data_IF_688212679005
#
_entry.id   IF_688212679005
#
_cell.length_a   1.000
_cell.length_b   1.000
_cell.length_c   1.000
_cell.angle_alpha   90.00
_cell.angle_beta   90.00
_cell.angle_gamma   90.00
#
_symmetry.space_group_name_H-M   'P 1'
#
loop_
_entity.id
_entity.type
_entity.pdbx_description
1 polymer ?
#
# COMPACT_ATOMS: atom_id res chain seq x y z
N UNK A 1 5.92 -36.01 32.21
CA UNK A 1 5.39 -34.82 33.08
C UNK A 1 6.68 -34.09 33.23
N UNK A 2 6.58 -33.04 32.56
CA UNK A 2 5.10 -31.52 32.52
C UNK A 2 5.37 -31.09 31.18
N UNK A 3 4.05 -30.52 30.34
CA UNK A 3 3.93 -30.30 29.37
C UNK A 3 4.23 -28.28 29.73
N UNK A 4 5.20 -27.64 28.97
CA UNK A 4 5.25 -25.97 28.87
C UNK A 4 5.09 -25.37 27.89
N UNK A 5 3.84 -25.27 27.38
CA UNK A 5 3.40 -24.41 26.05
C UNK A 5 3.62 -23.40 26.58
N UNK A 6 4.01 -22.48 25.44
CA UNK A 6 3.42 -21.20 25.70
C UNK A 6 3.62 -20.65 23.83
N UNK A 7 2.35 -20.47 23.36
CA UNK A 7 1.56 -19.58 23.18
C UNK A 7 2.28 -18.29 22.99
N UNK A 8 2.79 -17.97 22.06
CA UNK A 8 3.12 -16.67 21.31
C UNK A 8 1.62 -16.70 20.59
N UNK A 9 0.41 -16.52 20.81
CA UNK A 9 -0.87 -16.22 19.91
C UNK A 9 -0.76 -14.76 19.69
N UNK A 10 -1.31 -14.13 18.59
CA UNK A 10 -1.77 -12.96 18.29
C UNK A 10 -1.06 -11.60 17.99
N UNK A 11 -0.50 -11.96 16.90
CA UNK A 11 -0.13 -10.90 15.79
C UNK A 11 -0.83 -10.52 14.95
N UNK A 12 -1.59 -11.39 14.48
CA UNK A 12 -2.98 -10.67 13.90
C UNK A 12 -3.99 -9.95 13.85
N UNK A 13 -3.53 -8.53 14.29
CA UNK A 13 -3.92 -7.32 14.16
C UNK A 13 -4.17 -6.64 12.99
N UNK A 14 -5.16 -6.57 12.30
CA UNK A 14 -5.67 -6.71 10.36
C UNK A 14 -5.35 -4.89 10.18
N UNK A 15 -4.25 -3.93 10.96
CA UNK A 15 -4.15 -2.84 10.50
C UNK A 15 -2.63 -3.14 9.60
N UNK A 16 -3.04 -2.44 8.56
CA UNK A 16 -2.40 -2.21 7.10
C UNK A 16 -1.20 -1.82 7.81
N UNK A 17 -0.46 -3.02 7.48
CA UNK A 17 0.58 -3.54 7.81
C UNK A 17 1.77 -2.70 7.53
N UNK A 18 2.45 -1.44 7.99
CA UNK A 18 3.58 -0.67 7.36
C UNK A 18 4.52 -1.67 6.91
N UNK A 19 4.60 -1.63 5.39
CA UNK A 19 5.93 -2.38 4.91
C UNK A 19 6.78 -2.01 4.96
N UNK A 20 7.44 -3.67 6.12
CA UNK A 20 8.43 -2.89 6.70
C UNK A 20 10.07 -2.78 5.97
N UNK A 21 10.30 -3.95 4.86
CA UNK A 21 11.20 -3.98 3.88
C UNK A 21 11.11 -3.46 2.93
N UNK A 22 11.55 -3.15 1.90
CA UNK A 22 12.14 -2.21 0.89
C UNK A 22 10.72 -3.61 -0.26
N UNK A 23 10.99 -4.55 -0.35
CA UNK A 23 10.73 -5.43 -0.95
C UNK A 23 9.13 -5.63 -1.13
N UNK A 24 8.71 -5.27 0.44
CA UNK A 24 7.08 -5.11 0.76
C UNK A 24 6.44 -3.95 0.33
N UNK A 25 6.98 -2.96 0.08
CA UNK A 25 7.14 -1.31 -0.46
C UNK A 25 7.07 -1.39 -1.86
N UNK A 26 7.87 -1.94 -2.57
CA UNK A 26 8.03 -2.11 -4.18
C UNK A 26 6.45 -2.88 -4.39
N UNK A 27 6.20 -4.21 -3.73
CA UNK A 27 5.33 -4.72 -4.11
C UNK A 27 4.16 -3.98 -4.03
N UNK A 28 4.07 -3.32 -3.29
CA UNK A 28 2.94 -2.76 -2.83
C UNK A 28 2.60 -1.75 -4.03
N UNK A 29 3.50 -0.63 -4.34
CA UNK A 29 3.46 0.23 -5.32
C UNK A 29 3.56 -0.65 -6.69
N UNK A 30 3.95 -1.34 -7.11
CA UNK A 30 3.82 -2.19 -8.20
C UNK A 30 2.09 -2.85 -8.46
N UNK A 31 1.80 -3.45 -7.35
CA UNK A 31 -0.08 -3.28 -7.41
C UNK A 31 -0.83 -2.27 -7.08
N UNK A 32 -0.26 -1.16 -7.31
CA UNK A 32 -0.83 0.00 -6.93
C UNK A 32 -1.11 0.98 -8.41
N UNK A 33 -0.01 0.99 -9.28
CA UNK A 33 0.01 0.97 -11.17
C UNK A 33 -0.27 0.15 -11.38
N UNK A 34 -0.64 -1.36 -11.19
CA UNK A 34 -1.27 -2.06 -12.06
C UNK A 34 -2.89 -1.71 -12.77
N UNK A 35 -3.04 -1.73 -14.39
CA UNK A 35 -4.71 -1.36 -14.89
C UNK A 35 -5.44 -2.36 -14.57
N UNK A 36 -6.67 -1.89 -13.88
CA UNK A 36 -7.77 -2.94 -13.14
C UNK A 36 -7.75 -3.97 -14.94
N UNK A 37 -8.03 -5.32 -14.96
CA UNK A 37 -8.01 -5.95 -15.49
C UNK A 37 -6.74 -6.34 -16.63
N UNK A 38 -5.65 -5.74 -15.97
CA UNK A 38 -4.33 -6.21 -16.71
C UNK A 38 -3.74 -7.26 -16.12
N UNK A 39 -2.68 -8.02 -16.18
CA UNK A 39 -1.88 -8.48 -15.65
C UNK A 39 -0.69 -8.04 -14.69
N UNK A 40 -0.30 -8.16 -13.34
CA UNK A 40 0.30 -7.75 -13.09
C UNK A 40 2.11 -7.37 -14.36
N UNK A 41 2.54 -6.29 -14.02
CA UNK A 41 3.95 -5.97 -14.63
C UNK A 41 4.84 -6.58 -14.30
N UNK A 42 5.20 -7.11 -15.75
CA UNK A 42 6.74 -7.97 -15.25
C UNK A 42 7.69 -7.42 -15.20
N UNK A 43 9.27 -7.85 -14.58
CA UNK A 43 9.97 -7.56 -14.41
C UNK A 43 10.61 -6.66 -15.52
N UNK A 44 10.58 -7.36 -16.58
CA UNK A 44 11.36 -7.29 -17.96
C UNK A 44 10.50 -5.60 -18.18
N UNK A 45 9.11 -5.88 -18.31
CA UNK A 45 8.35 -4.79 -18.56
C UNK A 45 9.02 -3.34 -17.71
N UNK A 46 9.06 -3.44 -16.39
CA UNK A 46 9.41 -2.82 -15.43
C UNK A 46 10.04 -2.11 -15.89
N UNK A 47 11.65 -3.12 -15.91
CA UNK A 47 12.85 -2.53 -15.94
C UNK A 47 13.30 -1.59 -17.12
N UNK A 48 12.48 -2.19 -18.87
CA UNK A 48 12.34 -1.34 -20.13
C UNK A 48 11.60 0.12 -19.43
N UNK A 49 10.39 0.03 -18.78
CA UNK A 49 9.63 1.54 -18.47
C UNK A 49 10.40 2.19 -17.62
N UNK A 50 11.04 1.72 -16.36
CA UNK A 50 12.17 2.41 -15.82
C UNK A 50 13.34 2.99 -16.50
N UNK A 51 13.83 2.79 -17.08
CA UNK A 51 15.21 2.95 -17.85
C UNK A 51 14.33 4.32 -19.07
N UNK A 52 13.22 4.18 -19.82
CA UNK A 52 12.69 4.90 -20.54
C UNK A 52 12.23 6.22 -19.58
N UNK A 53 11.35 6.16 -18.14
CA UNK A 53 11.16 7.37 -18.00
C UNK A 53 12.62 8.02 -17.19
N UNK A 54 13.62 7.31 -16.55
CA UNK A 54 14.78 8.18 -15.57
C UNK A 54 16.29 7.68 -16.22
N UNK A 55 16.35 7.38 -17.40
CA UNK A 55 17.17 6.80 -17.99
C UNK A 55 18.17 5.93 -17.54
N UNK A 56 17.75 5.37 -16.35
CA UNK A 56 18.28 4.46 -15.65
C UNK A 56 18.75 3.53 -15.80
N UNK A 57 19.43 2.34 -15.72
CA UNK A 57 19.16 0.87 -16.07
C UNK A 57 19.08 0.30 -15.03
N UNK A 58 18.03 -0.60 -15.15
CA UNK A 58 17.58 -1.50 -13.79
C UNK A 58 17.46 -2.93 -14.23
N UNK A 59 18.36 -3.91 -14.19
CA UNK A 59 18.31 -5.28 -15.02
C UNK A 59 16.79 -5.77 -14.12
N UNK A 60 16.48 -6.73 -14.98
CA UNK A 60 14.86 -7.23 -14.96
C UNK A 60 14.87 -8.35 -13.61
N UNK A 61 16.57 -9.22 -13.45
CA UNK A 61 16.75 -9.74 -12.51
C UNK A 61 16.67 -8.96 -11.07
N UNK A 62 17.79 -7.84 -11.37
CA UNK A 62 18.30 -7.49 -10.03
C UNK A 62 16.67 -6.35 -9.56
N UNK A 63 15.78 -6.35 -10.63
CA UNK A 63 14.57 -6.04 -10.17
C UNK A 63 13.85 -7.08 -9.15
N UNK A 64 13.77 -8.34 -9.71
CA UNK A 64 13.27 -9.59 -9.11
C UNK A 64 14.05 -9.88 -7.84
N UNK A 65 15.20 -9.50 -7.88
CA UNK A 65 15.94 -10.08 -6.25
C UNK A 65 15.37 -8.62 -5.29
N UNK A 66 15.13 -7.61 -5.85
CA UNK A 66 14.68 -5.99 -4.78
C UNK A 66 13.17 -6.42 -4.45
N UNK A 67 12.25 -7.18 -5.33
CA UNK A 67 10.80 -7.20 -5.29
C UNK A 67 10.47 -8.62 -4.06
N UNK A 68 11.49 -9.46 -3.96
CA UNK A 68 12.05 -10.61 -3.63
C UNK A 68 12.90 -10.55 -1.79
N UNK A 69 13.29 -9.28 -2.03
CA UNK A 69 14.15 -9.19 -0.51
C UNK A 69 16.04 -10.22 -0.33
N UNK A 70 15.53 -11.15 -1.68
CA UNK A 70 17.35 -11.62 -1.81
C UNK A 70 18.24 -9.97 -2.04
N UNK A 71 17.65 -8.73 -2.68
CA UNK A 71 18.85 -7.61 -2.45
C UNK A 71 18.09 -6.56 -1.65
N UNK A 72 18.20 -5.89 -0.65
CA UNK A 72 17.83 -4.76 0.00
C UNK A 72 18.32 -3.33 0.26
N UNK A 73 19.41 -3.28 -0.29
CA UNK A 73 20.58 -2.20 -0.63
C UNK A 73 20.79 -1.86 -1.44
N UNK A 74 20.07 -1.65 -2.64
CA UNK A 74 20.51 -0.36 -4.19
C UNK A 74 21.31 0.30 -3.76
N UNK A 75 21.77 0.79 -4.55
CA UNK A 75 22.40 2.31 -5.12
C UNK A 75 21.39 3.29 -4.79
N UNK A 76 21.70 4.46 -4.23
CA UNK A 76 20.74 5.85 -4.11
C UNK A 76 20.15 6.24 -5.99
N UNK A 77 21.21 6.18 -6.68
CA UNK A 77 21.08 5.54 -7.74
C UNK A 77 19.32 4.98 -8.65
N UNK A 78 19.69 3.65 -7.97
CA UNK A 78 18.50 3.23 -8.12
C UNK A 78 17.15 3.30 -7.21
N UNK A 79 17.03 3.70 -6.02
CA UNK A 79 16.23 3.90 -5.13
C UNK A 79 15.58 5.34 -6.06
N UNK A 80 16.26 6.46 -6.49
CA UNK A 80 15.34 7.51 -6.75
C UNK A 80 14.65 7.18 -8.37
N UNK A 81 15.87 6.43 -9.12
CA UNK A 81 15.00 5.67 -10.31
C UNK A 81 13.09 5.36 -10.00
N UNK A 82 13.66 3.87 -9.09
CA UNK A 82 12.48 3.32 -8.66
C UNK A 82 11.42 4.39 -7.80
N UNK A 83 11.71 5.60 -7.13
CA UNK A 83 10.71 6.35 -6.77
C UNK A 83 10.34 7.19 -8.01
N UNK A 84 11.15 7.86 -8.59
CA UNK A 84 10.71 8.63 -9.87
C UNK A 84 9.68 7.94 -10.86
N UNK A 85 10.09 6.37 -10.75
CA UNK A 85 9.27 6.01 -11.40
C UNK A 85 7.58 5.68 -10.91
N UNK A 86 7.30 5.71 -9.81
CA UNK A 86 5.89 5.47 -9.46
C UNK A 86 5.78 6.84 -8.64
N UNK A 87 6.03 8.07 -8.85
CA UNK A 87 5.96 9.39 -8.77
C UNK A 87 5.99 10.10 -6.65
N UNK A 88 6.95 9.46 -6.56
CA UNK A 88 7.06 8.99 -5.04
C UNK A 88 8.22 9.68 -4.76
N UNK A 89 8.54 10.85 -3.58
CA UNK A 89 9.96 10.57 -2.51
C UNK A 89 10.53 9.27 -2.63
N UNK A 90 11.84 9.14 -2.59
CA UNK A 90 13.00 8.41 -2.61
C UNK A 90 13.13 7.63 -0.97
N UNK A 91 12.57 8.58 -0.06
CA UNK A 91 12.33 8.42 0.96
C UNK A 91 11.63 7.54 1.84
N UNK A 92 9.94 7.50 1.24
CA UNK A 92 9.10 6.50 1.37
C UNK A 92 10.10 5.26 1.13
N UNK A 93 10.61 4.79 0.45
CA UNK A 93 11.80 2.99 -0.30
C UNK A 93 12.88 3.24 0.76
N UNK A 94 13.02 4.03 1.83
CA UNK A 94 14.27 3.80 2.69
C UNK A 94 13.55 4.16 3.90
N UNK A 95 12.74 5.04 4.69
CA UNK A 95 12.36 5.24 5.64
C UNK A 95 11.51 3.74 6.35
N UNK A 96 12.30 3.93 7.47
CA UNK A 96 11.56 3.04 8.73
C UNK A 96 9.75 3.39 9.38
N UNK A 97 9.69 4.88 8.86
CA UNK A 97 8.42 5.31 9.41
C UNK A 97 8.44 6.47 8.87
N UNK A 98 7.54 5.25 7.22
CA UNK A 98 7.00 6.34 6.37
C UNK A 98 6.14 7.15 6.56
N UNK A 99 5.96 8.67 6.06
CA UNK A 99 5.13 9.52 6.33
C UNK A 99 3.22 9.32 6.15
N UNK A 100 3.05 9.16 7.34
CA UNK A 100 1.35 8.91 7.31
C UNK A 100 0.29 9.36 6.94
N UNK A 101 0.62 10.50 6.34
CA UNK A 101 -0.08 11.06 5.14
C UNK A 101 -0.25 10.51 3.95
N UNK A 102 1.20 10.18 3.39
CA UNK A 102 1.40 9.51 2.08
C UNK A 102 0.86 8.02 2.40
N UNK A 103 1.03 7.37 3.73
CA UNK A 103 0.51 6.13 3.39
C UNK A 103 -1.16 5.83 3.37
N UNK A 104 -1.50 6.82 3.92
CA UNK A 104 -3.39 7.24 4.17
C UNK A 104 -3.72 7.28 2.60
N UNK A 105 -2.68 7.89 1.74
CA UNK A 105 -3.62 8.12 0.45
C UNK A 105 -2.92 6.80 -0.38
N UNK A 106 -2.09 6.27 -0.55
CA UNK A 106 -1.31 4.59 -0.40
C UNK A 106 -2.91 3.69 -0.23
N UNK A 107 -3.09 3.33 1.04
CA UNK A 107 -3.75 2.90 1.21
C UNK A 107 -5.50 3.43 0.87
N UNK A 108 -5.86 4.54 0.75
CA UNK A 108 -7.19 4.85 0.09
C UNK A 108 -7.30 4.50 -1.36
N UNK A 109 -5.80 4.98 -1.76
CA UNK A 109 -5.63 4.04 -3.37
C UNK A 109 -5.99 2.47 -3.68
N UNK A 110 -5.79 1.83 -2.52
CA UNK A 110 -5.49 0.43 -2.59
C UNK A 110 -7.00 -0.04 -2.49
N UNK A 111 -7.46 0.41 -2.05
CA UNK A 111 -9.03 0.41 -1.02
C UNK A 111 -10.07 0.78 -2.09
N UNK A 112 -9.87 1.68 -2.58
CA UNK A 112 -10.72 2.08 -4.15
C UNK A 112 -10.16 1.67 -5.05
N UNK A 113 -9.14 0.15 -5.52
CA UNK A 113 -9.13 -0.79 -6.31
C UNK A 113 -10.38 -2.19 -6.32
N UNK A 114 -11.03 -1.88 -4.78
CA UNK A 114 -12.33 -2.87 -4.97
C UNK A 114 -13.47 -2.38 -5.42
N UNK A 115 -14.22 -3.12 -6.42
CA UNK A 115 -15.17 -3.07 -7.12
C UNK A 115 -16.51 -2.87 -6.03
N UNK A 116 -16.68 -3.10 -4.89
CA UNK A 116 -17.62 -3.53 -4.04
C UNK A 116 -17.27 -2.08 -3.22
N UNK A 117 -16.06 -1.47 -2.83
CA UNK A 117 -15.74 -0.13 -2.02
C UNK A 117 -16.06 1.16 -3.27
N UNK A 118 -15.72 1.01 -4.70
CA UNK A 118 -15.81 1.83 -5.31
C UNK A 118 -17.55 2.28 -5.74
N UNK A 119 -18.28 0.58 -5.57
CA UNK A 119 -19.64 1.13 -5.60
C UNK A 119 -20.50 1.66 -4.70
N UNK A 120 -19.90 1.43 -3.43
CA UNK A 120 -20.60 2.99 -2.25
C UNK A 120 -19.75 4.00 -2.37
N UNK A 121 -18.40 4.44 -2.56
CA UNK A 121 -18.34 5.43 -3.15
C UNK A 121 -19.46 6.46 -4.19
N UNK A 122 -19.06 5.44 -5.26
CA UNK A 122 -20.50 6.11 -6.30
C UNK A 122 -21.42 6.55 -6.03
N UNK A 123 -22.49 6.01 -4.74
CA UNK A 123 -23.32 6.06 -4.29
C UNK A 123 -23.86 7.13 -3.42
N UNK A 124 -22.98 6.88 -2.33
CA UNK A 124 -22.42 8.34 -1.46
C UNK A 124 -22.23 9.59 -1.91
N UNK A 125 -21.62 9.65 -2.97
CA UNK A 125 -21.31 10.48 -3.74
C UNK A 125 -22.11 12.09 -3.94
N UNK A 126 -22.57 13.12 -3.53
CA UNK A 126 -23.39 14.14 -3.77
C UNK A 126 -24.19 14.02 -2.32
N UNK A 127 -23.66 12.38 -1.12
CA UNK A 127 -24.54 13.19 -0.12
C UNK A 127 -24.27 14.23 0.79
N UNK A 128 -25.42 14.56 2.03
CA UNK A 128 -25.10 15.70 2.84
C UNK A 128 -23.61 15.25 3.73
N UNK A 129 -22.77 16.02 4.33
CA UNK A 129 -21.92 15.74 5.45
C UNK A 129 -22.53 14.87 6.36
N UNK A 130 -23.61 15.55 6.95
CA UNK A 130 -24.63 14.97 8.04
C UNK A 130 -24.86 12.97 7.17
N UNK A 131 -24.89 12.93 6.31
CA UNK A 131 -25.84 11.83 5.90
C UNK A 131 -24.31 11.12 5.68
N UNK A 132 -23.66 11.41 5.22
CA UNK A 132 -21.90 11.05 5.34
C UNK A 132 -21.43 10.13 6.45
N UNK A 133 -21.83 11.10 7.50
CA UNK A 133 -21.50 10.28 8.83
C UNK A 133 -21.76 9.78 9.67
N UNK A 134 -23.72 9.81 9.27
CA UNK A 134 -24.49 8.43 9.32
C UNK A 134 -24.45 6.90 8.70
N UNK A 135 -23.56 6.92 7.43
CA UNK A 135 -23.37 6.15 6.53
C UNK A 135 -22.39 5.51 7.26
N UNK A 136 -21.27 6.28 7.63
CA UNK A 136 -19.76 5.56 8.36
C UNK A 136 -19.52 5.20 9.29
N UNK A 137 -20.80 5.89 10.62
CA UNK A 137 -21.52 4.58 11.64
C UNK A 137 -21.87 3.60 11.28
N UNK A 138 -22.56 3.56 10.40
CA UNK A 138 -22.98 2.15 10.18
C UNK A 138 -22.33 1.04 9.35
N UNK A 139 -20.91 1.76 8.89
CA UNK A 139 -20.64 0.98 8.34
C UNK A 139 -19.18 0.10 9.86
N UNK A 140 -18.93 1.09 10.40
CA UNK A 140 -18.28 1.48 11.55
C UNK A 140 -18.79 -0.10 12.14
N UNK A 141 -20.19 -0.15 12.60
CA UNK A 141 -20.84 -1.03 13.27
C UNK A 141 -21.01 -2.24 12.88
N UNK A 142 -21.13 -2.65 11.44
CA UNK A 142 -20.55 -4.03 10.59
C UNK A 142 -19.83 -4.31 10.75
N UNK A 143 -18.48 -3.31 10.63
CA UNK A 143 -17.17 -3.81 11.10
C UNK A 143 -17.02 -4.43 12.49
N UNK A 144 -17.46 -4.14 13.69
CA UNK A 144 -17.67 -4.68 14.84
C UNK A 144 -17.78 -5.31 14.74
N UNK A 145 -19.56 -5.89 14.02
CA UNK A 145 -19.79 -7.49 14.32
C UNK A 145 -18.80 -8.30 13.43
N UNK A 146 -18.43 -7.93 12.04
CA UNK A 146 -16.87 -8.63 11.37
C UNK A 146 -16.00 -8.97 12.35
N UNK A 147 -15.86 -8.02 13.43
CA UNK A 147 -14.60 -8.64 14.36
C UNK A 147 -13.16 -7.55 13.79
N UNK A 148 -13.41 -6.93 12.55
CA UNK A 148 -12.77 -6.09 11.84
C UNK A 148 -12.33 -4.18 13.00
N UNK A 149 -10.89 -4.19 12.91
CA UNK A 149 -10.50 -3.34 13.40
C UNK A 149 -10.96 -1.72 13.36
N UNK A 150 -11.06 -0.45 14.01
CA UNK A 150 -11.57 0.42 13.41
C UNK A 150 -10.89 0.76 12.38
N UNK A 151 -11.50 2.04 12.08
CA UNK A 151 -10.49 2.51 11.06
C UNK A 151 -10.58 4.33 11.52
N UNK A 152 -9.36 4.95 11.77
CA UNK A 152 -9.04 6.16 12.70
C UNK A 152 -9.97 6.99 11.27
N UNK A 153 -10.66 7.93 12.22
CA UNK A 153 -10.92 9.01 10.94
C UNK A 153 -9.71 9.47 10.63
N UNK A 154 -9.89 9.96 9.08
CA UNK A 154 -8.56 10.91 8.60
C UNK A 154 -8.56 11.97 9.64
N UNK A 155 -7.35 12.64 9.53
CA UNK A 155 -7.14 13.66 10.61
C UNK A 155 -7.65 15.14 9.60
N UNK A 156 -8.33 15.71 9.88
CA UNK A 156 -9.41 17.11 9.44
C UNK A 156 -7.90 17.57 8.43
N UNK A 157 -8.83 17.67 7.24
CA UNK A 157 -7.91 18.09 6.08
C UNK A 157 -7.91 19.61 5.91
N UNK A 158 -6.91 20.02 6.80
CA UNK A 158 -7.27 21.86 6.85
C UNK A 158 -7.17 22.56 5.25
N UNK A 159 -8.10 23.36 4.98
CA UNK A 159 -8.21 23.52 3.61
C UNK A 159 -7.23 24.70 3.44
#
# INVERSE_FOLDING_TARGET
MVNGSNLKADEDAAGAKVPGTLADRLNRLFDLVRKPNEPPMSNAAASAAIKEKTGVSISAAYLWQLRNGTKDNPTVAHLRALAEFFGLPASYLVDTTPDPGLEAQLNLLQALRDHGVRGIALRASGLTPRALTNLASMIDHVRRLERLPPIEPAPPQDP
#
